data_IF_510251264733
#
_entry.id   IF_510251264733
#
_cell.length_a   1.000
_cell.length_b   1.000
_cell.length_c   1.000
_cell.angle_alpha   90.00
_cell.angle_beta   90.00
_cell.angle_gamma   90.00
#
_symmetry.space_group_name_H-M   'P 1'
#
loop_
_entity.id
_entity.type
_entity.pdbx_description
1 polymer ?
#
# COMPACT_ATOMS: atom_id res chain seq x y z
N UNK A 1 2.32 -18.32 19.36
CA UNK A 1 2.37 -17.32 18.25
C UNK A 1 1.10 -17.18 17.44
N UNK A 2 0.12 -16.81 17.47
CA UNK A 2 -1.34 -17.64 15.97
C UNK A 2 -0.37 -16.41 15.09
N UNK A 3 -1.15 -16.87 13.81
CA UNK A 3 -0.75 -15.88 12.56
C UNK A 3 -2.32 -14.99 12.22
N UNK A 4 -2.25 -14.10 12.02
CA UNK A 4 -3.23 -13.35 11.78
C UNK A 4 -3.66 -13.12 10.42
N UNK A 5 -4.43 -13.82 10.10
CA UNK A 5 -5.10 -13.47 8.71
C UNK A 5 -5.05 -12.26 7.98
N UNK A 6 -4.56 -12.03 6.69
CA UNK A 6 -3.91 -10.89 6.02
C UNK A 6 -5.12 -10.97 4.53
N UNK A 7 -4.99 -10.25 3.69
CA UNK A 7 -6.21 -10.14 2.65
C UNK A 7 -4.54 -9.83 1.59
N UNK A 8 -4.18 -11.08 1.37
CA UNK A 8 -3.15 -10.83 0.34
C UNK A 8 -3.79 -10.29 -0.98
N UNK A 9 -4.46 -11.42 -1.46
CA UNK A 9 -5.27 -11.47 -2.85
C UNK A 9 -5.80 -9.82 -3.26
N UNK A 10 -7.26 -9.58 -2.74
CA UNK A 10 -7.78 -8.58 -2.72
C UNK A 10 -6.68 -7.30 -2.87
N UNK A 11 -5.85 -6.87 -1.67
CA UNK A 11 -5.10 -5.98 -1.43
C UNK A 11 -4.25 -5.81 -2.83
N UNK A 12 -3.30 -6.99 -3.42
CA UNK A 12 -2.72 -7.41 -4.81
C UNK A 12 -3.41 -7.18 -6.02
N UNK A 13 -4.63 -7.31 -5.77
CA UNK A 13 -5.39 -6.99 -6.63
C UNK A 13 -5.83 -5.18 -6.93
N UNK A 14 -6.15 -4.61 -5.75
CA UNK A 14 -6.59 -3.18 -5.42
C UNK A 14 -5.06 -2.78 -5.94
N UNK A 15 -3.77 -2.83 -5.72
CA UNK A 15 -2.23 -2.58 -5.94
C UNK A 15 -2.00 -2.15 -7.45
N UNK A 16 -2.29 -2.97 -8.07
CA UNK A 16 -2.48 -3.25 -9.61
C UNK A 16 -3.34 -2.32 -10.02
N UNK A 17 -4.95 -2.41 -9.90
CA UNK A 17 -5.58 -1.42 -10.35
C UNK A 17 -5.21 0.01 -10.34
N UNK A 18 -4.73 0.35 -8.96
CA UNK A 18 -3.60 1.63 -8.37
C UNK A 18 -2.54 2.13 -9.53
N UNK A 19 -1.42 0.90 -9.67
CA UNK A 19 -1.02 1.06 -10.43
C UNK A 19 -1.46 1.48 -12.13
N UNK A 20 -2.45 0.54 -12.91
CA UNK A 20 -3.11 0.96 -14.30
C UNK A 20 -3.51 2.21 -14.19
N UNK A 21 -4.57 2.59 -12.93
CA UNK A 21 -4.80 3.98 -13.27
C UNK A 21 -3.80 5.28 -12.89
N UNK A 22 -2.66 4.62 -12.23
CA UNK A 22 -1.74 6.11 -12.33
C UNK A 22 -1.24 5.86 -14.25
N UNK A 23 -0.66 4.56 -14.48
CA UNK A 23 -0.32 4.36 -15.91
C UNK A 23 -1.43 5.40 -17.17
N UNK A 24 -2.79 5.05 -16.88
CA UNK A 24 -4.08 5.17 -17.67
C UNK A 24 -3.85 7.03 -17.54
N UNK A 25 -3.96 7.57 -16.10
CA UNK A 25 -3.38 9.12 -16.37
C UNK A 25 -2.42 9.88 -17.21
N UNK A 26 -1.01 8.91 -16.77
CA UNK A 26 -0.29 9.80 -17.95
C UNK A 26 -0.64 9.49 -19.33
N UNK A 27 -1.19 8.21 -19.82
CA UNK A 27 -1.66 7.99 -21.17
C UNK A 27 -2.84 9.30 -21.30
N UNK A 28 -3.62 9.45 -20.76
CA UNK A 28 -5.03 10.66 -21.07
C UNK A 28 -3.92 12.01 -21.29
N UNK A 29 -2.87 12.25 -20.59
CA UNK A 29 -2.27 13.60 -20.35
C UNK A 29 -1.45 13.48 -21.90
N UNK A 30 -1.03 12.51 -22.10
CA UNK A 30 -0.25 12.32 -23.76
C UNK A 30 -1.42 12.70 -24.29
N UNK A 31 -2.45 12.23 -24.57
CA UNK A 31 -3.84 12.68 -25.47
C UNK A 31 -4.29 13.27 -25.66
N UNK A 32 -4.28 14.12 -24.55
CA UNK A 32 -4.80 15.87 -24.27
C UNK A 32 -3.99 16.61 -24.93
N UNK A 33 -2.60 16.22 -24.42
CA UNK A 33 -1.44 17.52 -24.85
C UNK A 33 -1.30 17.12 -26.37
N UNK A 34 -1.16 15.80 -26.80
CA UNK A 34 -1.59 15.41 -28.46
C UNK A 34 -2.23 16.33 -29.08
N UNK A 35 -3.12 15.84 -28.68
CA UNK A 35 -4.29 16.54 -29.33
C UNK A 35 -4.70 17.72 -29.50
N UNK A 36 -4.51 18.87 -28.31
CA UNK A 36 -4.21 19.92 -28.20
C UNK A 36 -2.91 20.86 -29.32
N UNK A 37 -1.73 19.99 -28.99
CA UNK A 37 -0.46 19.89 -29.34
C UNK A 37 -1.18 20.60 -31.56
N UNK A 38 -1.80 19.64 -31.86
CA UNK A 38 -2.13 19.45 -33.26
C UNK A 38 -3.21 19.93 -33.68
N UNK A 39 -3.84 20.75 -32.80
CA UNK A 39 -4.93 21.83 -32.96
C UNK A 39 -4.20 23.01 -33.15
N UNK A 40 -3.50 23.29 -31.81
CA UNK A 40 -2.19 24.70 -32.14
C UNK A 40 -1.17 25.18 -33.05
N UNK A 41 -0.60 23.70 -33.41
CA UNK A 41 0.56 23.81 -33.92
C UNK A 41 1.04 22.92 -35.06
N UNK A 42 -0.33 22.48 -35.04
CA UNK A 42 -0.70 21.65 -36.53
C UNK A 42 0.68 20.56 -37.11
N UNK A 43 1.69 20.52 -37.99
CA UNK A 43 2.52 19.43 -38.44
C UNK A 43 3.73 20.35 -37.58
N UNK A 44 4.28 21.25 -37.18
CA UNK A 44 5.13 21.52 -36.09
C UNK A 44 4.88 21.25 -34.83
N UNK A 45 3.73 20.27 -34.71
CA UNK A 45 4.18 19.87 -33.00
C UNK A 45 4.96 18.37 -33.10
N UNK A 46 5.84 17.93 -32.07
CA UNK A 46 6.79 17.30 -32.47
C UNK A 46 6.06 16.36 -31.39
N UNK A 47 5.32 15.51 -31.65
CA UNK A 47 5.36 13.93 -30.57
C UNK A 47 6.17 13.70 -29.91
N UNK A 48 7.63 13.28 -30.51
CA UNK A 48 8.17 12.81 -29.84
C UNK A 48 9.11 13.51 -28.55
N UNK A 49 8.86 14.68 -28.81
CA UNK A 49 9.26 16.09 -27.23
C UNK A 49 7.90 15.46 -26.29
N UNK A 50 6.72 14.99 -26.71
CA UNK A 50 6.07 14.91 -25.40
C UNK A 50 6.30 13.38 -24.94
N UNK A 51 6.30 12.74 -25.61
CA UNK A 51 6.86 11.11 -25.07
C UNK A 51 8.04 11.44 -24.25
N UNK A 52 8.85 11.76 -24.80
CA UNK A 52 10.16 11.88 -23.43
C UNK A 52 9.61 12.54 -22.64
N UNK A 53 9.33 13.56 -22.45
CA UNK A 53 8.31 13.88 -21.22
C UNK A 53 7.99 13.47 -20.20
N UNK A 54 7.13 12.30 -20.74
CA UNK A 54 6.27 11.82 -20.25
C UNK A 54 6.40 10.00 -20.03
N UNK A 55 7.46 9.97 -20.40
CA UNK A 55 8.71 8.56 -20.04
C UNK A 55 8.99 8.78 -18.67
N UNK A 56 9.43 9.75 -17.98
CA UNK A 56 10.04 10.11 -16.70
C UNK A 56 8.74 9.50 -15.84
N UNK A 57 7.76 9.57 -15.80
CA UNK A 57 6.88 10.08 -14.87
C UNK A 57 6.12 8.19 -14.91
N UNK A 58 6.26 7.71 -16.18
CA UNK A 58 5.78 6.36 -16.82
C UNK A 58 6.80 5.83 -15.81
N UNK A 59 8.44 5.83 -16.04
CA UNK A 59 9.11 4.96 -15.63
C UNK A 59 8.55 5.31 -13.48
N UNK A 60 8.54 6.34 -13.18
CA UNK A 60 8.54 6.54 -11.56
C UNK A 60 7.26 5.66 -11.30
N UNK A 61 6.04 5.43 -12.25
CA UNK A 61 5.20 5.17 -11.70
C UNK A 61 5.43 2.87 -12.18
N UNK A 62 6.21 2.82 -12.73
CA UNK A 62 6.32 1.19 -12.85
C UNK A 62 7.41 0.64 -12.03
N UNK A 63 8.41 2.07 -11.43
CA UNK A 63 9.29 1.86 -10.34
C UNK A 63 8.70 1.14 -9.03
N UNK A 64 7.18 0.99 -8.94
CA UNK A 64 6.33 1.00 -7.44
C UNK A 64 5.76 -0.17 -8.05
N UNK A 65 5.99 -1.13 -9.10
CA UNK A 65 5.21 -2.79 -9.78
C UNK A 65 5.65 -3.59 -8.40
N UNK A 66 6.38 -3.51 -7.90
CA UNK A 66 6.97 -4.50 -6.75
C UNK A 66 5.95 -4.39 -5.68
N UNK A 67 5.07 -3.45 -5.26
CA UNK A 67 3.87 -3.69 -4.75
C UNK A 67 3.05 -4.56 -4.57
N UNK A 68 2.71 -4.75 -5.78
CA UNK A 68 1.48 -5.54 -5.69
C UNK A 68 1.93 -7.05 -5.31
N UNK A 69 3.08 -7.34 -5.50
CA UNK A 69 3.66 -8.81 -4.34
C UNK A 69 3.75 -8.48 -2.99
N UNK A 70 4.08 -7.55 -2.64
CA UNK A 70 4.56 -7.42 -0.96
C UNK A 70 3.07 -7.70 -0.02
N UNK A 71 2.19 -8.17 -0.42
CA UNK A 71 0.98 -8.63 0.36
C UNK A 71 1.61 -10.19 0.51
N UNK A 72 1.77 -10.86 -0.05
CA UNK A 72 2.23 -11.81 -0.18
C UNK A 72 3.61 -12.66 0.89
N UNK A 73 4.30 -11.16 0.81
CA UNK A 73 5.59 -11.34 1.57
C UNK A 73 5.34 -10.91 3.23
N UNK A 74 4.10 -10.57 3.62
CA UNK A 74 3.55 -9.58 4.87
C UNK A 74 3.15 -11.07 5.64
N UNK A 75 3.38 -11.43 6.52
CA UNK A 75 3.24 -12.49 8.10
C UNK A 75 3.12 -11.60 9.12
N UNK A 76 1.79 -11.74 9.89
CA UNK A 76 1.45 -11.04 11.24
C UNK A 76 1.49 -12.15 11.90
N UNK A 77 2.31 -11.99 13.13
CA UNK A 77 1.91 -12.88 14.33
C UNK A 77 1.79 -12.51 15.20
N UNK A 78 0.89 -13.31 16.20
CA UNK A 78 0.56 -12.56 17.86
C UNK A 78 0.48 -13.52 18.94
N UNK A 79 1.48 -13.14 19.77
CA UNK A 79 1.01 -13.54 21.04
C UNK A 79 0.15 -13.04 22.08
N UNK A 80 0.17 -13.45 23.45
CA UNK A 80 -0.48 -12.73 24.32
C UNK A 80 0.17 -11.54 24.75
N UNK A 81 1.57 -11.50 24.52
CA UNK A 81 2.40 -10.32 25.20
C UNK A 81 2.83 -9.52 24.17
N UNK A 82 3.30 -10.30 22.81
CA UNK A 82 3.39 -9.13 21.37
C UNK A 82 3.55 -9.39 20.40
N UNK A 83 3.39 -8.65 19.67
CA UNK A 83 2.96 -8.64 17.85
C UNK A 83 4.49 -8.62 17.06
N UNK A 84 4.40 -9.41 16.06
CA UNK A 84 5.96 -9.61 15.32
C UNK A 84 5.69 -9.69 14.02
N UNK A 85 5.69 -9.02 13.24
CA UNK A 85 5.43 -8.59 11.77
C UNK A 85 6.53 -8.87 11.10
N UNK A 86 6.56 -9.72 10.09
CA UNK A 86 7.58 -9.60 9.04
C UNK A 86 6.76 -9.42 7.89
N UNK A 87 7.90 -8.28 6.79
CA UNK A 87 7.32 -7.78 5.72
C UNK A 87 8.41 -7.27 4.35
N UNK A 88 7.91 -6.90 3.51
CA UNK A 88 9.31 -6.78 2.41
C UNK A 88 9.65 -7.61 1.63
N UNK A 89 9.81 -7.51 0.57
CA UNK A 89 10.14 -8.20 -0.68
C UNK A 89 11.87 -8.42 -0.65
N UNK A 90 12.48 -7.27 -0.50
CA UNK A 90 13.87 -7.12 -0.46
C UNK A 90 14.07 -5.13 -0.09
N UNK A 91 14.86 -4.57 1.06
CA UNK A 91 15.12 -6.03 2.29
C UNK A 91 13.63 -6.90 2.64
N UNK A 92 14.07 -7.66 3.59
CA UNK A 92 12.97 -8.29 4.43
C UNK A 92 13.26 -7.66 5.87
N UNK A 93 12.15 -7.07 6.04
CA UNK A 93 12.13 -6.74 8.19
C UNK A 93 11.41 -7.85 8.87
N UNK A 94 11.89 -7.40 9.89
CA UNK A 94 10.89 -8.36 11.09
C UNK A 94 10.98 -6.83 12.21
N UNK A 95 9.95 -6.70 12.61
CA UNK A 95 9.56 -5.97 13.42
C UNK A 95 8.51 -6.33 14.45
N UNK A 96 9.21 -6.42 16.11
CA UNK A 96 8.31 -6.62 17.24
C UNK A 96 8.16 -5.19 18.07
N UNK A 97 7.03 -5.49 18.43
CA UNK A 97 6.13 -4.59 19.53
C UNK A 97 5.43 -5.69 20.62
N UNK A 98 5.99 -5.03 21.85
CA UNK A 98 5.30 -5.54 23.38
C UNK A 98 3.65 -4.70 23.26
N UNK A 99 2.24 -5.70 23.48
CA UNK A 99 1.33 -5.42 23.45
C UNK A 99 1.06 -4.27 24.59
N UNK A 100 1.69 -4.48 25.72
CA UNK A 100 1.71 -3.58 27.10
C UNK A 100 2.72 -2.27 26.60
N UNK A 101 3.34 -2.06 26.30
CA UNK A 101 3.74 -0.36 25.40
C UNK A 101 3.13 -0.26 24.34
N UNK A 102 2.30 -0.14 23.88
CA UNK A 102 1.16 0.26 23.11
C UNK A 102 0.66 1.24 23.71
N UNK A 103 0.78 2.34 23.37
CA UNK A 103 0.19 3.67 23.22
C UNK A 103 -1.10 4.11 22.83
N UNK A 104 -0.61 3.54 21.37
CA UNK A 104 -1.82 4.11 20.39
C UNK A 104 -2.56 3.61 19.08
N UNK A 105 -3.10 3.10 18.90
CA UNK A 105 -3.50 2.14 17.59
C UNK A 105 -4.27 2.90 16.37
N UNK A 106 -3.56 2.95 15.01
CA UNK A 106 -4.11 3.45 13.99
C UNK A 106 -4.86 2.11 13.06
N UNK A 107 -6.24 2.66 12.68
CA UNK A 107 -6.57 1.83 11.53
C UNK A 107 -6.91 2.26 10.32
N UNK A 108 -5.87 1.59 9.37
CA UNK A 108 -5.92 2.16 7.86
C UNK A 108 -6.49 1.59 6.81
N UNK A 109 -7.81 1.83 6.23
CA UNK A 109 -8.89 1.29 5.18
C UNK A 109 -8.09 1.70 4.15
N UNK A 110 -8.17 0.96 2.79
CA UNK A 110 -7.79 0.97 1.50
C UNK A 110 -9.52 0.95 1.08
N UNK A 111 -9.82 2.04 -0.06
CA UNK A 111 -11.36 1.61 -0.88
C UNK A 111 -11.42 0.66 -0.73
N UNK A 112 -10.91 -0.60 -0.94
CA UNK A 112 -11.14 -2.05 -1.53
C UNK A 112 -11.12 -2.98 0.42
N UNK A 113 -10.36 -2.16 1.01
CA UNK A 113 -10.29 -2.47 2.75
C UNK A 113 -11.87 -2.22 2.81
N UNK A 114 -12.49 -1.14 2.91
CA UNK A 114 -13.68 -0.90 3.47
C UNK A 114 -14.83 -2.14 2.86
N UNK A 115 -14.74 -2.22 1.27
CA UNK A 115 -15.47 -3.42 0.98
C UNK A 115 -15.59 -4.90 1.05
N UNK A 116 -14.25 -4.49 1.46
CA UNK A 116 -13.55 -6.30 1.88
C UNK A 116 -13.08 -6.82 3.17
N UNK A 117 -13.89 -5.64 4.15
CA UNK A 117 -13.15 -5.89 5.42
C UNK A 117 -11.97 -5.96 5.90
N UNK A 118 -10.67 -5.52 5.43
CA UNK A 118 -9.49 -5.61 5.54
C UNK A 118 -9.31 -4.19 5.73
N UNK A 119 -7.95 -4.14 6.83
CA UNK A 119 -7.17 -2.48 7.13
C UNK A 119 -5.47 -2.99 7.16
N UNK A 120 -4.90 -1.87 7.42
CA UNK A 120 -3.63 -1.78 8.17
C UNK A 120 -3.57 -1.81 9.52
N UNK A 121 -3.04 -2.10 10.44
CA UNK A 121 -3.27 -1.15 12.02
C UNK A 121 -1.84 -1.50 11.95
N UNK A 122 -1.74 0.13 12.53
CA UNK A 122 -0.62 0.22 13.04
C UNK A 122 -0.37 0.51 14.38
N UNK A 123 0.65 0.17 15.26
CA UNK A 123 0.52 -0.11 16.83
C UNK A 123 1.47 0.70 16.63
N UNK A 124 1.53 1.84 17.88
CA UNK A 124 2.93 2.85 18.43
C UNK A 124 3.10 2.58 19.68
N UNK A 125 4.04 2.16 20.25
CA UNK A 125 4.71 1.97 21.66
C UNK A 125 5.84 3.27 21.87
N UNK A 126 6.17 3.13 22.74
CA UNK A 126 7.44 3.34 23.97
C UNK A 126 8.33 2.91 23.29
N UNK A 127 9.30 3.57 22.30
CA UNK A 127 10.38 3.39 21.43
C UNK A 127 10.73 3.04 19.94
N UNK A 128 9.02 2.69 19.10
CA UNK A 128 8.65 2.47 17.77
C UNK A 128 7.42 1.84 17.41
N UNK A 129 7.34 1.91 16.16
CA UNK A 129 5.89 1.44 16.17
C UNK A 129 6.11 -0.23 15.25
N UNK A 130 4.68 -0.69 14.97
CA UNK A 130 4.78 -1.61 14.20
C UNK A 130 3.61 -1.45 13.18
N UNK A 131 3.88 -1.72 12.02
CA UNK A 131 2.65 -2.11 11.12
C UNK A 131 2.13 -3.34 10.54
N UNK A 132 0.90 -3.54 11.08
CA UNK A 132 0.33 -4.93 10.78
C UNK A 132 -1.05 -4.60 9.26
N UNK A 133 0.29 -4.89 7.95
CA UNK A 133 -0.57 -4.30 6.86
C UNK A 133 -1.89 -5.59 6.41
N UNK A 134 -2.68 -4.63 6.10
CA UNK A 134 -3.77 -5.94 5.53
C UNK A 134 -4.18 -6.46 6.52
N UNK A 135 -4.69 -6.99 7.51
CA UNK A 135 -5.33 -7.70 8.42
C UNK A 135 -6.67 -7.32 7.71
N UNK A 136 -7.38 -8.71 7.86
CA UNK A 136 -8.58 -9.45 8.12
C UNK A 136 -9.61 -9.02 9.47
N UNK A 137 -10.27 -8.51 9.48
CA UNK A 137 -11.15 -7.98 10.23
C UNK A 137 -10.43 -7.46 11.64
N UNK A 138 -9.74 -6.27 10.85
CA UNK A 138 -8.75 -5.12 11.80
C UNK A 138 -9.26 -4.26 13.09
N UNK A 139 -10.25 -4.39 12.73
CA UNK A 139 -11.38 -3.28 14.39
C UNK A 139 -11.02 -4.79 15.11
N UNK A 140 -11.70 -6.04 14.83
CA UNK A 140 -11.84 -7.23 15.71
C UNK A 140 -10.31 -7.37 16.77
N UNK A 141 -9.86 -7.42 15.46
CA UNK A 141 -8.35 -7.94 15.72
C UNK A 141 -7.64 -6.69 16.84
N UNK A 142 -8.04 -5.58 16.33
CA UNK A 142 -7.15 -4.26 17.27
C UNK A 142 -7.93 -4.37 18.78
N UNK A 143 -9.00 -4.81 19.00
CA UNK A 143 -9.84 -5.07 20.34
C UNK A 143 -9.15 -6.19 20.73
N UNK A 144 -8.37 -7.00 20.66
CA UNK A 144 -8.01 -8.34 20.90
C UNK A 144 -6.55 -7.52 21.43
N UNK A 145 -5.57 -6.61 20.91
CA UNK A 145 -4.73 -5.97 21.82
C UNK A 145 -5.07 -4.73 22.76
N UNK A 146 -5.86 -4.27 22.58
CA UNK A 146 -6.52 -3.37 23.78
C UNK A 146 -6.98 -3.28 25.10
N UNK A 147 -6.60 -4.49 25.43
CA UNK A 147 -7.27 -5.30 26.67
C UNK A 147 -6.85 -4.99 28.20
N UNK A 148 -5.64 -4.15 27.57
CA UNK A 148 -4.78 -3.59 28.84
C UNK A 148 -4.91 -2.39 29.51
N UNK A 149 -6.51 -1.96 29.58
CA UNK A 149 -6.70 -0.66 30.27
C UNK A 149 -7.72 -1.21 31.60
N UNK A 150 -6.77 -1.56 32.52
CA UNK A 150 -7.42 -1.51 33.83
C UNK A 150 -6.98 -0.20 34.15
#
# INVERSE_FOLDING_TARGET
MDEIPTSKWIRSLEAFLELCFKLLGIYIVYFAINWLGKDLFGSDFRQDTLLSLLLLPAIYVLRDLLIIFEPFFAVVKKSESQVTVKSGITPRVIDTLNIASVDNIEIVKTPLGYCFNYASIRLYGRGGSVDMPYVINAEEVSKTINISVN
#
